data_IF_696499204750
#
_entry.id   IF_696499204750
#
_cell.length_a   1.000
_cell.length_b   1.000
_cell.length_c   1.000
_cell.angle_alpha   90.00
_cell.angle_beta   90.00
_cell.angle_gamma   90.00
#
_symmetry.space_group_name_H-M   'P 1'
#
loop_
_entity.id
_entity.type
_entity.pdbx_description
1 polymer ?
#
# COMPACT_ATOMS: atom_id res chain seq x y z
N UNK A 1 18.52 -6.13 -5.12
CA UNK A 1 19.31 -6.81 -6.23
C UNK A 1 18.65 -8.21 -6.99
N UNK A 2 18.33 -8.96 -5.83
CA UNK A 2 18.13 -10.74 -6.61
C UNK A 2 16.67 -10.40 -6.86
N UNK A 3 16.21 -9.59 -6.72
CA UNK A 3 14.37 -9.47 -6.87
C UNK A 3 14.50 -8.80 -8.25
N UNK A 4 15.00 -7.57 -8.69
CA UNK A 4 15.61 -7.12 -9.81
C UNK A 4 15.83 -7.85 -10.61
N UNK A 5 17.01 -8.65 -10.76
CA UNK A 5 17.65 -9.68 -11.61
C UNK A 5 16.54 -10.81 -12.25
N UNK A 6 15.23 -11.39 -10.95
CA UNK A 6 14.23 -12.26 -11.43
C UNK A 6 12.99 -11.95 -12.14
N UNK A 7 12.86 -10.44 -11.43
CA UNK A 7 11.19 -10.02 -11.64
C UNK A 7 11.42 -8.98 -13.22
N UNK A 8 12.74 -8.52 -13.60
CA UNK A 8 12.96 -7.01 -14.37
C UNK A 8 12.58 -8.38 -16.32
N UNK A 9 12.92 -8.89 -16.11
CA UNK A 9 13.30 -9.84 -17.45
C UNK A 9 11.38 -10.27 -17.50
N UNK A 10 10.51 -10.61 -16.70
CA UNK A 10 9.16 -11.42 -17.34
C UNK A 10 8.40 -9.64 -17.26
N UNK A 11 9.07 -8.93 -16.89
CA UNK A 11 8.19 -7.58 -17.26
C UNK A 11 8.71 -6.97 -18.34
N UNK A 12 9.61 -7.09 -18.86
CA UNK A 12 10.16 -6.83 -19.74
C UNK A 12 9.32 -7.71 -21.06
N UNK A 13 9.43 -9.17 -21.06
CA UNK A 13 9.00 -9.65 -21.87
C UNK A 13 7.72 -9.37 -22.09
N UNK A 14 6.86 -9.54 -20.90
CA UNK A 14 5.03 -9.07 -20.94
C UNK A 14 5.41 -7.85 -21.77
N UNK A 15 6.00 -6.79 -21.64
CA UNK A 15 5.82 -5.07 -21.99
C UNK A 15 6.16 -5.69 -23.46
N UNK A 16 7.28 -6.43 -23.86
CA UNK A 16 7.75 -5.86 -25.60
C UNK A 16 6.70 -7.21 -26.29
N UNK A 17 6.18 -8.38 -25.33
CA UNK A 17 5.17 -9.47 -26.46
C UNK A 17 3.83 -9.01 -26.61
N UNK A 18 3.15 -7.97 -25.39
CA UNK A 18 1.58 -7.73 -25.32
C UNK A 18 0.97 -6.26 -24.90
N UNK A 19 1.94 -5.78 -24.75
CA UNK A 19 2.02 -3.88 -24.16
C UNK A 19 2.41 -3.36 -25.69
N UNK A 20 3.72 -3.59 -25.99
CA UNK A 20 4.05 -2.53 -27.14
C UNK A 20 3.67 -3.09 -28.57
N UNK A 21 2.61 -4.00 -28.70
CA UNK A 21 2.51 -4.48 -29.95
C UNK A 21 1.18 -3.92 -30.24
N UNK A 22 0.19 -3.47 -29.06
CA UNK A 22 -0.99 -2.65 -28.73
C UNK A 22 -0.78 -1.18 -30.04
N UNK A 23 -1.83 -1.42 -31.12
CA UNK A 23 -1.44 0.26 -31.80
C UNK A 23 -1.60 1.44 -31.29
N UNK A 24 -1.08 2.51 -31.32
CA UNK A 24 -1.31 3.95 -30.11
C UNK A 24 -2.34 4.67 -30.16
N UNK A 25 -3.23 4.27 -31.51
CA UNK A 25 -5.20 4.08 -31.22
C UNK A 25 -5.65 3.31 -30.10
N UNK A 26 -5.08 2.56 -29.53
CA UNK A 26 -5.67 1.55 -28.35
C UNK A 26 -5.33 1.77 -27.43
N UNK A 27 -4.28 2.71 -27.19
CA UNK A 27 -3.56 2.37 -25.85
C UNK A 27 -4.22 4.03 -25.10
N UNK A 28 -5.20 4.82 -25.64
CA UNK A 28 -6.00 5.47 -25.01
C UNK A 28 -6.91 4.87 -24.06
N UNK A 29 -7.35 3.41 -24.03
CA UNK A 29 -8.39 2.71 -23.02
C UNK A 29 -7.01 1.80 -22.19
N UNK A 30 -7.09 1.84 -20.65
CA UNK A 30 -6.75 0.90 -19.99
C UNK A 30 -5.50 0.12 -20.69
N UNK A 31 -3.99 0.66 -21.13
CA UNK A 31 -3.02 -0.70 -21.22
C UNK A 31 -2.89 -1.25 -19.93
N UNK A 32 -2.87 -2.45 -19.83
CA UNK A 32 -2.44 -3.65 -19.01
C UNK A 32 -1.16 -3.38 -18.44
N UNK A 33 -0.88 -2.62 -17.73
CA UNK A 33 0.26 -2.12 -17.00
C UNK A 33 0.37 -3.03 -15.87
N UNK A 34 1.23 -3.27 -15.45
CA UNK A 34 2.05 -4.36 -14.59
C UNK A 34 2.83 -3.70 -13.43
N UNK A 35 2.07 -3.54 -12.18
CA UNK A 35 3.09 -2.84 -11.02
C UNK A 35 3.32 -4.11 -9.88
N UNK A 36 4.58 -4.34 -9.69
CA UNK A 36 5.15 -5.41 -8.44
C UNK A 36 5.80 -4.65 -7.64
N UNK A 37 5.20 -4.71 -7.00
CA UNK A 37 5.74 -4.64 -4.60
C UNK A 37 6.31 -6.06 -4.18
N UNK A 38 7.41 -5.80 -4.05
CA UNK A 38 7.44 -6.54 -2.73
C UNK A 38 8.35 -5.49 -1.86
N UNK A 39 7.51 -6.65 -0.51
CA UNK A 39 7.90 -6.13 0.65
C UNK A 39 8.70 -7.34 1.64
N UNK A 40 9.49 -7.24 2.41
CA UNK A 40 10.29 -8.17 3.10
C UNK A 40 11.67 -7.70 4.03
N UNK A 41 12.10 -8.54 4.33
CA UNK A 41 13.94 -7.84 4.94
C UNK A 41 14.56 -9.26 4.03
N UNK A 42 15.55 -8.32 4.38
CA UNK A 42 17.28 -8.69 3.67
C UNK A 42 18.19 -8.39 4.71
N UNK A 43 18.91 -9.43 5.34
CA UNK A 43 19.64 -9.41 6.19
C UNK A 43 19.21 -8.53 7.53
N UNK A 44 18.11 -8.97 7.79
CA UNK A 44 17.31 -7.97 9.07
C UNK A 44 17.10 -6.74 8.94
N UNK A 45 17.23 -6.07 7.88
CA UNK A 45 16.85 -4.97 7.16
C UNK A 45 15.25 -5.11 6.57
N UNK A 46 14.54 -4.43 7.06
CA UNK A 46 13.17 -4.54 6.20
C UNK A 46 13.47 -3.63 4.75
N UNK A 47 12.73 -3.98 3.59
CA UNK A 47 12.61 -3.05 2.39
C UNK A 47 11.41 -2.92 1.72
N UNK A 48 10.72 -1.94 0.83
CA UNK A 48 10.03 -2.12 -0.04
C UNK A 48 10.51 -1.32 -1.05
N UNK A 49 10.17 -2.29 -1.97
CA UNK A 49 10.61 -1.93 -3.63
C UNK A 49 9.34 -1.68 -4.14
N UNK A 50 8.86 -1.03 -5.27
CA UNK A 50 8.19 -0.99 -6.40
C UNK A 50 8.93 -1.35 -7.89
N UNK A 51 8.58 -2.17 -8.40
CA UNK A 51 9.06 -1.94 -10.30
C UNK A 51 7.94 -2.07 -11.05
N UNK A 52 7.92 -0.46 -12.08
CA UNK A 52 6.69 -0.35 -12.62
C UNK A 52 6.70 -0.62 -13.89
N UNK A 53 5.70 -0.77 -15.51
CA UNK A 53 5.85 -1.93 -16.52
C UNK A 53 7.33 -1.57 -17.02
N UNK A 54 7.34 -0.27 -16.83
CA UNK A 54 8.61 0.04 -18.03
C UNK A 54 9.98 -0.52 -16.86
N UNK A 55 10.01 -1.13 -15.93
CA UNK A 55 11.26 -1.35 -15.25
C UNK A 55 11.92 -0.70 -14.52
N UNK A 56 11.06 0.78 -13.89
CA UNK A 56 11.93 1.49 -12.96
C UNK A 56 11.81 0.94 -12.07
N UNK A 57 12.23 1.14 -10.69
CA UNK A 57 12.33 0.55 -9.67
C UNK A 57 12.52 1.84 -8.46
N UNK A 58 11.56 1.81 -7.97
CA UNK A 58 11.00 2.41 -6.70
C UNK A 58 11.91 2.17 -5.98
N UNK A 59 12.29 2.74 -4.06
CA UNK A 59 12.49 2.41 -3.20
C UNK A 59 11.92 3.17 -1.98
N UNK A 60 10.97 2.40 -1.38
CA UNK A 60 10.52 2.73 -0.10
C UNK A 60 10.86 3.32 1.62
N UNK A 61 12.05 2.39 1.93
CA UNK A 61 12.05 1.81 2.93
C UNK A 61 12.45 2.91 4.15
N UNK A 62 12.85 4.26 3.48
CA UNK A 62 12.97 5.27 4.65
C UNK A 62 11.87 6.32 4.05
N UNK A 63 10.66 5.87 3.21
CA UNK A 63 8.82 6.80 4.12
C UNK A 63 8.64 5.70 4.22
N UNK A 64 9.02 4.40 4.35
CA UNK A 64 8.26 3.28 5.34
C UNK A 64 6.48 3.60 4.71
N UNK A 65 5.52 3.87 4.13
CA UNK A 65 4.71 3.66 3.29
C UNK A 65 4.52 3.23 1.48
N UNK A 66 3.85 2.62 1.32
CA UNK A 66 4.18 2.60 -0.55
C UNK A 66 2.82 1.68 -0.67
N UNK A 67 2.04 2.56 -1.75
CA UNK A 67 0.70 1.59 -1.87
C UNK A 67 1.01 1.70 -3.86
N UNK A 68 -0.04 0.66 -4.38
CA UNK A 68 0.43 0.76 -5.72
C UNK A 68 -1.23 0.55 -5.79
N UNK A 69 -1.55 0.03 -7.40
CA UNK A 69 -2.89 0.05 -8.22
C UNK A 69 -3.52 1.24 -8.26
N UNK A 70 -5.21 0.88 -8.47
CA UNK A 70 -6.08 1.96 -8.94
C UNK A 70 -6.13 3.17 -7.73
N UNK A 71 -6.11 2.37 -6.08
CA UNK A 71 -6.22 3.74 -5.23
C UNK A 71 -5.10 4.32 -4.93
N UNK A 72 -4.02 3.98 -5.55
CA UNK A 72 -1.98 4.36 -4.93
C UNK A 72 -2.03 5.30 -4.82
N UNK A 73 -2.62 6.56 -5.44
CA UNK A 73 -2.41 7.92 -5.13
C UNK A 73 -3.02 8.56 -3.99
N UNK A 74 -4.69 8.23 -4.07
CA UNK A 74 -5.15 8.83 -2.58
C UNK A 74 -4.67 7.95 -1.24
N UNK A 75 -4.19 6.88 -1.56
CA UNK A 75 -3.32 5.75 -0.17
C UNK A 75 -2.22 6.32 0.00
N UNK A 76 -1.22 7.34 -0.89
CA UNK A 76 -0.28 8.27 -0.92
C UNK A 76 -0.47 9.06 -0.10
N UNK A 77 -1.86 9.98 -0.41
CA UNK A 77 -2.22 11.06 0.42
C UNK A 77 -2.55 10.67 1.74
N UNK A 78 -3.44 9.63 1.77
CA UNK A 78 -3.94 9.33 3.35
C UNK A 78 -2.03 9.01 4.18
N UNK A 79 -1.49 8.19 3.54
CA UNK A 79 -0.03 8.12 4.11
C UNK A 79 0.91 9.36 4.76
N UNK A 80 1.00 9.97 3.32
CA UNK A 80 1.46 11.67 4.12
C UNK A 80 0.63 12.11 5.28
N UNK A 81 -0.15 12.05 5.43
CA UNK A 81 -1.46 12.64 6.38
C UNK A 81 -0.89 11.43 7.65
N UNK A 82 -1.02 10.49 8.05
CA UNK A 82 -0.63 9.71 8.89
C UNK A 82 0.77 9.51 9.25
N UNK A 83 1.91 10.06 8.62
CA UNK A 83 3.03 11.02 8.95
C UNK A 83 3.17 11.93 10.32
N UNK A 84 1.98 12.53 10.34
CA UNK A 84 1.86 13.35 11.60
C UNK A 84 1.91 12.61 12.62
N UNK A 85 1.54 11.05 13.01
CA UNK A 85 1.45 10.10 14.28
C UNK A 85 2.69 9.38 14.11
N UNK A 86 3.62 9.54 13.35
CA UNK A 86 4.85 9.14 13.89
C UNK A 86 4.52 7.40 13.41
N UNK A 87 4.13 7.24 12.36
CA UNK A 87 3.66 5.62 12.31
C UNK A 87 5.03 4.85 11.86
N UNK A 88 6.16 5.49 11.33
CA UNK A 88 7.09 4.24 10.58
C UNK A 88 8.33 4.67 11.91
N UNK A 89 7.83 5.05 13.72
CA UNK A 89 8.51 5.04 14.81
C UNK A 89 8.10 4.11 15.98
N UNK A 90 6.42 4.02 15.53
CA UNK A 90 5.56 2.61 16.10
C UNK A 90 5.77 1.49 15.78
N UNK A 91 5.50 0.31 16.66
CA UNK A 91 5.19 -1.07 16.48
C UNK A 91 4.13 -1.38 15.47
N UNK A 92 4.56 -2.39 14.47
CA UNK A 92 3.95 -2.85 13.76
C UNK A 92 2.34 -3.39 13.69
N UNK A 93 1.24 -3.13 14.89
CA UNK A 93 0.18 -3.22 15.14
C UNK A 93 -0.06 -1.61 14.64
N UNK A 94 0.51 -0.62 14.44
CA UNK A 94 0.09 0.76 14.17
C UNK A 94 0.68 0.67 12.92
N UNK A 95 1.34 0.15 12.56
CA UNK A 95 1.84 -0.24 11.01
C UNK A 95 0.14 -0.40 10.54
N UNK A 96 -0.28 -1.90 10.67
CA UNK A 96 -1.66 -2.65 10.63
C UNK A 96 -2.81 -1.73 10.72
N UNK A 97 -2.92 -0.89 12.04
CA UNK A 97 -3.85 -0.07 12.01
C UNK A 97 -4.15 0.83 11.21
N UNK A 98 -3.19 1.89 10.68
CA UNK A 98 -3.26 2.56 9.75
C UNK A 98 -3.37 2.24 8.25
N UNK A 99 -2.54 1.17 7.90
CA UNK A 99 -3.09 0.87 6.68
C UNK A 99 -4.82 0.17 6.17
N UNK A 100 -4.84 -0.63 7.62
CA UNK A 100 -6.49 -0.88 7.71
C UNK A 100 -7.13 0.25 7.33
N UNK A 101 -7.15 1.43 8.06
CA UNK A 101 -7.97 2.65 8.19
C UNK A 101 -7.59 3.17 6.99
N UNK A 102 -6.79 3.40 5.91
CA UNK A 102 -6.71 3.60 5.18
C UNK A 102 -7.56 3.35 3.68
N UNK A 103 -7.56 1.85 3.76
CA UNK A 103 -8.01 0.80 2.80
C UNK A 103 -9.97 1.16 3.15
N UNK A 104 -9.80 1.12 4.48
CA UNK A 104 -11.50 1.28 4.61
C UNK A 104 -12.06 2.55 3.95
N UNK A 105 -11.39 3.41 4.36
CA UNK A 105 -11.67 4.80 3.63
C UNK A 105 -11.86 4.82 2.17
N UNK A 106 -10.83 4.36 1.65
CA UNK A 106 -10.86 4.17 0.05
C UNK A 106 -12.00 3.61 -0.26
N UNK A 107 -12.16 2.04 0.31
CA UNK A 107 -13.39 1.63 -0.18
C UNK A 107 -14.66 1.99 -0.01
N UNK A 108 -14.78 3.07 1.15
CA UNK A 108 -16.03 4.42 0.77
C UNK A 108 -15.79 5.23 -0.51
N UNK A 109 -14.82 6.48 -0.76
CA UNK A 109 -14.30 6.98 -1.65
C UNK A 109 -14.25 7.00 -2.30
N UNK A 110 -14.00 5.90 -3.39
CA UNK A 110 -13.64 5.25 -4.86
C UNK A 110 -14.10 3.61 -5.04
N UNK A 111 -15.31 3.84 -5.85
CA UNK A 111 -15.94 2.60 -6.36
C UNK A 111 -14.98 1.84 -7.42
N UNK A 112 -13.64 2.18 -7.55
CA UNK A 112 -12.92 1.36 -8.02
C UNK A 112 -12.29 0.06 -7.17
N UNK A 113 -12.11 0.33 -6.15
CA UNK A 113 -11.77 -0.31 -4.58
C UNK A 113 -13.06 -1.05 -3.93
N UNK A 114 -12.66 -2.61 -3.64
CA UNK A 114 -13.69 -3.72 -3.12
C UNK A 114 -13.31 -4.58 -2.91
N UNK A 115 -14.03 -5.94 -2.23
CA UNK A 115 -14.18 -7.17 -2.08
C UNK A 115 -12.69 -6.86 -0.43
N UNK A 116 -12.71 -8.09 0.24
CA UNK A 116 -12.17 -8.41 1.85
C UNK A 116 -10.60 -7.91 1.75
N UNK A 117 -10.36 -7.25 2.83
CA UNK A 117 -9.15 -6.90 3.24
C UNK A 117 -8.46 -8.40 3.42
N UNK A 118 -7.16 -8.37 2.57
CA UNK A 118 -5.90 -9.28 3.17
C UNK A 118 -5.09 -8.70 4.24
N UNK A 119 -4.39 -8.94 5.22
CA UNK A 119 -3.73 -8.59 6.02
C UNK A 119 -2.43 -9.50 6.37
N UNK A 120 -0.93 -8.87 6.21
CA UNK A 120 0.00 -9.80 6.15
C UNK A 120 0.95 -8.88 7.15
N UNK A 121 1.54 -9.81 7.98
CA UNK A 121 2.25 -9.17 9.00
C UNK A 121 3.79 -10.03 8.42
N UNK A 122 4.58 -8.85 8.23
CA UNK A 122 6.09 -9.37 7.34
C UNK A 122 7.55 -9.20 9.12
N UNK A 123 8.02 -10.27 9.14
CA UNK A 123 8.57 -10.37 10.25
C UNK A 123 10.18 -11.35 9.45
N UNK A 124 11.22 -11.08 9.96
CA UNK A 124 12.86 -11.92 9.20
C UNK A 124 12.55 -13.46 8.68
N UNK A 125 11.24 -14.41 10.08
CA UNK A 125 11.25 -15.07 9.78
C UNK A 125 10.32 -15.69 8.85
N UNK A 126 9.67 -14.66 8.69
CA UNK A 126 8.61 -15.16 7.63
C UNK A 126 7.21 -13.75 7.65
N UNK A 127 6.33 -14.54 6.51
CA UNK A 127 4.95 -13.86 6.71
C UNK A 127 3.85 -14.37 7.35
N UNK A 128 2.75 -13.25 8.03
CA UNK A 128 1.91 -14.20 8.67
C UNK A 128 0.42 -13.49 8.40
N UNK A 129 -0.38 -14.22 7.85
CA UNK A 129 -1.89 -13.81 7.92
C UNK A 129 -2.62 -13.39 8.74
N UNK A 130 -3.55 -12.42 9.07
CA UNK A 130 -4.36 -11.85 10.19
C UNK A 130 -5.35 -12.73 9.75
N UNK A 131 -6.28 -13.13 10.64
CA UNK A 131 -7.56 -13.73 10.76
C UNK A 131 -8.50 -12.57 10.18
N UNK A 132 -9.80 -13.25 9.40
CA UNK A 132 -10.93 -12.18 9.81
C UNK A 132 -11.22 -11.45 10.91
N UNK A 133 -11.06 -11.95 12.11
CA UNK A 133 -11.48 -12.02 13.75
C UNK A 133 -10.03 -10.98 13.95
N UNK A 134 -9.53 -11.08 13.45
CA UNK A 134 -7.78 -9.93 13.81
C UNK A 134 -8.40 -8.64 13.52
N UNK A 135 -8.48 -8.79 12.03
CA UNK A 135 -9.09 -7.19 11.35
C UNK A 135 -10.30 -7.06 11.51
N UNK A 136 -11.31 -7.41 12.14
CA UNK A 136 -12.47 -6.93 12.84
C UNK A 136 -11.67 -6.34 13.76
N UNK A 137 -11.29 -6.65 14.49
CA UNK A 137 -10.58 -5.89 15.90
C UNK A 137 -9.63 -4.88 15.45
N UNK A 138 -9.09 -5.02 14.32
CA UNK A 138 -8.15 -3.63 13.96
C UNK A 138 -9.35 -2.54 13.57
N UNK A 139 -10.43 -2.77 13.16
CA UNK A 139 -11.41 -2.01 12.23
C UNK A 139 -12.02 -1.58 13.54
N UNK A 140 -12.65 -2.07 15.21
CA UNK A 140 -13.16 -1.76 15.93
C UNK A 140 -11.83 -0.42 16.28
N UNK A 141 -10.57 -0.58 16.32
CA UNK A 141 -9.81 0.26 16.83
C UNK A 141 -9.33 1.45 15.84
N UNK A 142 -9.84 1.22 14.66
CA UNK A 142 -10.09 2.01 14.23
C UNK A 142 -11.11 3.35 14.02
N UNK A 143 -12.26 2.88 14.34
CA UNK A 143 -13.50 3.11 14.55
C UNK A 143 -13.31 4.04 16.32
N UNK A 144 -12.80 3.83 17.23
CA UNK A 144 -12.22 4.41 18.38
C UNK A 144 -11.31 5.37 18.04
N UNK A 145 -10.12 5.04 17.14
CA UNK A 145 -9.36 6.38 17.01
C UNK A 145 -10.54 7.24 16.08
N UNK A 146 -11.16 7.29 15.78
CA UNK A 146 -12.21 8.16 14.73
C UNK A 146 -12.83 9.06 15.52
N UNK A 147 -13.68 8.62 16.29
CA UNK A 147 -14.07 9.05 17.91
C UNK A 147 -13.32 9.92 18.91
N UNK A 148 -12.11 9.48 18.83
CA UNK A 148 -11.04 10.59 20.02
C UNK A 148 -10.79 11.31 18.74
N UNK A 149 -10.17 11.52 17.43
CA UNK A 149 -10.34 12.36 16.51
C UNK A 149 -11.90 13.53 16.76
N UNK A 150 -12.69 12.92 16.91
CA UNK A 150 -13.72 13.92 16.70
C UNK A 150 -13.63 14.59 17.64
N UNK A 151 -13.52 13.90 19.50
CA UNK A 151 -13.95 14.49 20.58
C UNK A 151 -12.47 16.01 20.64
N UNK A 152 -11.43 15.09 19.40
CA UNK A 152 -10.38 16.49 20.02
C UNK A 152 -10.49 17.66 19.09
N UNK A 153 -11.19 17.48 17.60
CA UNK A 153 -11.70 18.34 16.66
C UNK A 153 -12.85 19.57 17.77
N UNK A 154 -13.58 18.90 18.45
CA UNK A 154 -14.59 19.68 18.92
C UNK A 154 -14.29 20.27 20.47
N UNK A 155 -13.19 19.92 20.53
CA UNK A 155 -12.22 20.69 22.09
C UNK A 155 -11.58 22.08 21.47
N UNK A 156 -11.44 22.18 19.88
CA UNK A 156 -10.82 23.39 19.07
C UNK A 156 -11.54 24.58 19.82
N UNK A 157 -10.82 25.73 19.97
CA UNK A 157 -11.38 27.06 19.82
C UNK A 157 -12.12 26.71 18.72
N UNK A 158 -13.26 27.79 18.47
CA UNK A 158 -13.95 28.45 17.33
C UNK A 158 -12.87 29.85 17.17
N UNK A 159 -12.79 29.43 15.66
CA UNK A 159 -11.64 30.86 15.45
C UNK A 159 -12.46 32.26 15.38
#
# INVERSE_FOLDING_TARGET
RAVQERVLPLLRYHYDNFIAQVPGEQQSGATPATYVMVAGYANGTPFIVDIDPHGLIGRYEEVGFHAIGSGSAMAQQAGTLLAHFQMTDRDVDHGVLAAVRVLDALRVTSPSIGGPVDVYRLNPEGAVALSEEDIDRVRERVRRWAELESEALDRLPSA
#
